data_IF_408184448580
#
_entry.id   IF_408184448580
#
_cell.length_a   1.000
_cell.length_b   1.000
_cell.length_c   1.000
_cell.angle_alpha   90.00
_cell.angle_beta   90.00
_cell.angle_gamma   90.00
#
_symmetry.space_group_name_H-M   'P 1'
#
loop_
_entity.id
_entity.type
_entity.pdbx_description
1 polymer ?
#
# COMPACT_ATOMS: atom_id res chain seq x y z
N UNK A 1 9.75 20.74 6.06
CA UNK A 1 9.70 19.53 5.89
C UNK A 1 10.88 18.38 7.32
N UNK A 2 12.13 19.03 7.44
CA UNK A 2 12.94 18.82 8.69
C UNK A 2 12.16 19.02 10.22
N UNK A 3 11.22 19.99 10.32
CA UNK A 3 10.41 20.69 11.61
C UNK A 3 10.32 19.60 12.20
N UNK A 4 9.61 18.26 12.06
CA UNK A 4 9.00 17.33 12.83
C UNK A 4 10.40 16.81 13.47
N UNK A 5 11.39 16.32 12.61
CA UNK A 5 12.67 15.49 12.66
C UNK A 5 13.84 16.52 13.51
N UNK A 6 13.57 17.78 13.66
CA UNK A 6 14.34 18.75 14.36
C UNK A 6 13.92 18.78 15.72
N UNK A 7 12.88 18.55 16.01
CA UNK A 7 11.62 18.82 17.13
C UNK A 7 11.93 17.50 18.12
N UNK A 8 12.29 16.50 17.30
CA UNK A 8 12.60 15.13 17.49
C UNK A 8 14.00 14.34 18.46
N UNK A 9 14.69 16.02 18.61
CA UNK A 9 16.08 16.05 18.67
C UNK A 9 17.39 15.46 17.63
N UNK A 10 16.82 15.03 16.57
CA UNK A 10 17.62 14.94 15.37
C UNK A 10 18.65 16.27 15.05
N UNK A 11 19.72 16.15 15.33
CA UNK A 11 20.60 17.21 14.48
C UNK A 11 20.48 17.28 12.76
N UNK A 12 20.45 18.75 12.13
CA UNK A 12 19.77 19.32 11.08
C UNK A 12 21.16 18.62 9.91
N UNK A 13 22.31 18.62 10.12
CA UNK A 13 23.54 18.51 9.85
C UNK A 13 23.89 16.59 9.00
N UNK A 14 22.64 16.05 9.95
CA UNK A 14 23.08 14.96 9.55
C UNK A 14 21.30 14.14 8.53
N UNK A 15 20.42 15.05 8.04
CA UNK A 15 19.36 15.04 7.12
C UNK A 15 19.21 14.68 5.63
N UNK A 16 19.47 14.09 5.16
CA UNK A 16 19.32 14.33 3.78
C UNK A 16 18.02 13.50 3.79
N UNK A 17 17.09 14.56 2.55
CA UNK A 17 15.42 14.05 1.51
C UNK A 17 16.12 12.83 0.88
N UNK A 18 15.42 11.97 0.31
CA UNK A 18 15.25 10.88 -0.92
C UNK A 18 13.95 10.77 -0.97
N UNK A 19 13.94 10.70 -2.45
CA UNK A 19 12.55 9.86 -2.81
C UNK A 19 12.28 8.71 -2.13
N UNK A 20 10.82 7.91 -1.72
CA UNK A 20 11.05 6.63 -1.40
C UNK A 20 11.78 5.43 -2.38
N UNK A 21 11.50 5.51 -3.40
CA UNK A 21 12.21 4.79 -4.66
C UNK A 21 13.58 5.21 -4.66
N UNK A 22 13.91 6.39 -4.60
CA UNK A 22 15.10 6.34 -4.41
C UNK A 22 16.05 5.43 -3.52
N UNK A 23 15.80 5.47 -2.19
CA UNK A 23 16.09 4.89 -0.98
C UNK A 23 15.93 3.47 -1.74
N UNK A 24 15.08 2.87 -2.30
CA UNK A 24 14.59 1.82 -2.53
C UNK A 24 15.37 0.77 -3.48
N UNK A 25 15.87 2.15 -4.45
CA UNK A 25 16.52 1.44 -5.45
C UNK A 25 18.24 1.59 -4.73
N UNK A 26 18.35 2.49 -3.95
CA UNK A 26 19.73 2.02 -3.49
C UNK A 26 20.19 1.06 -2.49
N UNK A 27 18.99 0.57 -1.57
CA UNK A 27 18.81 -0.66 -0.73
C UNK A 27 19.23 -2.06 -2.18
N UNK A 28 18.19 -2.26 -2.99
CA UNK A 28 18.37 -2.85 -3.82
C UNK A 28 19.64 -3.17 -4.48
N UNK A 29 20.39 -2.22 -4.78
CA UNK A 29 21.97 -2.14 -5.15
C UNK A 29 22.98 -2.73 -4.17
N UNK A 30 23.00 -2.19 -3.14
CA UNK A 30 23.28 -2.56 -1.96
C UNK A 30 23.52 -3.85 -1.63
N UNK A 31 22.49 -4.60 -1.45
CA UNK A 31 22.28 -6.00 -1.72
C UNK A 31 22.51 -6.38 -2.10
N UNK A 32 22.59 -6.67 -3.83
CA UNK A 32 23.28 -7.08 -4.56
C UNK A 32 24.81 -7.09 -4.58
N UNK A 33 25.01 -5.84 -4.55
CA UNK A 33 26.55 -6.48 -4.14
C UNK A 33 27.23 -6.93 -3.48
N UNK A 34 26.43 -6.97 -2.08
CA UNK A 34 26.63 -7.54 -1.02
C UNK A 34 26.76 -9.21 -1.15
N UNK A 35 25.43 -9.20 -1.92
CA UNK A 35 25.34 -11.03 -1.93
C UNK A 35 26.42 -11.42 -3.21
N UNK A 36 27.02 -10.34 -3.82
CA UNK A 36 27.86 -11.03 -5.34
C UNK A 36 29.12 -10.93 -4.46
N UNK A 37 29.64 -10.61 -3.34
CA UNK A 37 30.81 -10.71 -2.68
C UNK A 37 30.95 -11.91 -1.73
N UNK A 38 29.57 -12.16 -1.20
CA UNK A 38 29.40 -13.40 -0.31
C UNK A 38 29.45 -14.93 -1.39
N UNK A 39 29.25 -14.23 -2.36
CA UNK A 39 29.73 -15.33 -3.49
C UNK A 39 28.13 -16.28 -3.84
N UNK A 40 27.39 -15.72 -3.32
CA UNK A 40 25.49 -16.23 -3.44
C UNK A 40 25.36 -15.91 -4.82
N UNK A 41 24.66 -16.81 -5.72
CA UNK A 41 24.40 -16.37 -7.04
C UNK A 41 23.07 -16.27 -7.09
N UNK A 42 22.75 -14.57 -7.69
CA UNK A 42 21.21 -14.21 -8.02
C UNK A 42 21.14 -14.37 -9.40
N UNK A 43 20.71 -15.28 -9.78
CA UNK A 43 19.91 -15.81 -11.54
C UNK A 43 19.01 -14.19 -11.98
N UNK A 44 18.33 -13.71 -11.27
CA UNK A 44 17.21 -13.00 -11.31
C UNK A 44 17.94 -10.90 -11.09
N UNK A 45 18.72 -10.86 -10.80
CA UNK A 45 18.94 -9.23 -10.70
C UNK A 45 20.64 -8.82 -11.37
N UNK A 46 20.92 -8.44 -12.41
CA UNK A 46 22.37 -7.97 -12.34
C UNK A 46 21.99 -6.52 -12.21
N UNK A 47 23.49 -6.39 -12.27
CA UNK A 47 24.30 -5.06 -11.37
C UNK A 47 25.17 -4.66 -13.33
N UNK A 48 24.88 -5.10 -14.00
CA UNK A 48 25.69 -4.94 -15.32
C UNK A 48 25.85 -3.25 -15.53
N UNK A 49 26.93 -2.94 -16.43
CA UNK A 49 26.84 -1.24 -16.75
C UNK A 49 25.80 -1.46 -17.81
N UNK A 50 24.85 0.00 -17.78
CA UNK A 50 24.03 -0.14 -18.73
C UNK A 50 22.90 -0.71 -17.83
N UNK A 51 22.34 -1.30 -17.18
CA UNK A 51 21.41 -2.35 -17.16
C UNK A 51 20.01 -1.38 -16.62
N UNK A 52 18.91 -1.30 -16.31
CA UNK A 52 18.27 -0.41 -16.29
C UNK A 52 17.04 -1.34 -15.47
N UNK A 53 16.22 -0.85 -14.83
CA UNK A 53 15.51 -1.21 -13.66
C UNK A 53 14.62 -0.03 -13.32
N UNK A 54 12.98 -0.61 -12.60
CA UNK A 54 11.83 -0.42 -12.33
C UNK A 54 11.64 -0.08 -10.93
N UNK A 55 11.44 0.99 -10.14
CA UNK A 55 11.37 0.72 -8.99
C UNK A 55 9.55 1.43 -9.00
N UNK A 56 8.80 0.28 -8.20
CA UNK A 56 7.20 0.57 -8.65
C UNK A 56 6.55 0.40 -6.58
N UNK A 57 6.84 1.80 -6.20
CA UNK A 57 6.20 1.95 -4.89
C UNK A 57 5.15 1.70 -4.25
N UNK A 58 3.96 0.86 -4.70
CA UNK A 58 2.90 1.36 -3.96
C UNK A 58 2.26 0.95 -3.09
N UNK A 59 2.57 2.42 -2.37
CA UNK A 59 2.06 2.48 -0.78
C UNK A 59 0.43 2.22 -0.85
N UNK A 60 0.43 3.33 0.63
CA UNK A 60 -0.82 3.37 1.27
C UNK A 60 -1.83 4.61 0.58
N UNK A 61 -1.00 5.59 0.60
CA UNK A 61 -1.29 6.92 -0.38
C UNK A 61 -0.71 7.12 -1.71
N UNK A 62 0.06 7.01 -1.62
CA UNK A 62 0.82 7.30 -3.07
C UNK A 62 1.05 5.66 -3.61
N UNK A 63 1.13 6.00 -5.16
CA UNK A 63 2.09 4.94 -6.25
C UNK A 63 3.14 6.09 -6.92
N UNK A 64 4.31 5.73 -6.56
CA UNK A 64 5.22 6.17 -6.82
C UNK A 64 6.47 5.39 -7.93
N UNK A 65 6.40 5.88 -9.49
CA UNK A 65 7.20 4.82 -10.34
C UNK A 65 8.11 5.53 -11.14
N UNK A 66 9.63 5.38 -10.61
CA UNK A 66 10.77 6.00 -11.70
C UNK A 66 11.70 4.70 -12.03
N UNK A 67 12.33 5.21 -12.93
CA UNK A 67 13.16 4.17 -13.98
C UNK A 67 14.87 4.16 -13.15
N UNK A 68 15.21 3.78 -13.04
CA UNK A 68 16.68 3.26 -12.71
C UNK A 68 17.90 2.53 -13.70
N UNK A 69 18.56 3.28 -14.13
CA UNK A 69 20.17 2.89 -14.95
C UNK A 69 21.19 2.77 -14.02
N UNK A 70 21.87 1.72 -14.02
CA UNK A 70 23.32 1.46 -13.56
C UNK A 70 24.66 1.69 -14.52
N UNK A 71 25.38 3.01 -14.07
CA UNK A 71 26.49 3.37 -14.99
C UNK A 71 27.96 3.33 -13.96
N UNK A 72 29.14 3.53 -14.56
CA UNK A 72 30.33 3.24 -13.57
C UNK A 72 30.28 3.21 -12.25
N UNK A 73 30.83 2.11 -11.53
CA UNK A 73 31.22 2.33 -9.97
C UNK A 73 29.80 1.89 -9.44
N UNK A 74 29.10 1.44 -9.97
CA UNK A 74 27.41 1.00 -9.63
C UNK A 74 26.83 1.98 -9.48
N UNK A 75 26.58 3.47 -9.68
CA UNK A 75 26.03 4.46 -9.46
C UNK A 75 24.82 4.30 -10.75
N UNK A 76 23.54 4.97 -9.39
CA UNK A 76 21.93 4.96 -10.03
C UNK A 76 21.95 6.42 -10.49
N UNK A 77 21.34 6.40 -11.58
CA UNK A 77 21.13 7.60 -12.65
C UNK A 77 19.64 7.22 -12.68
N UNK A 78 18.29 8.26 -12.90
CA UNK A 78 17.33 8.45 -12.62
C UNK A 78 16.91 8.56 -14.09
N UNK A 79 15.99 8.05 -14.70
CA UNK A 79 15.85 8.00 -16.29
C UNK A 79 14.67 8.73 -16.74
N UNK A 80 13.41 8.50 -15.54
CA UNK A 80 12.54 9.72 -16.10
C UNK A 80 12.01 10.08 -14.31
N UNK A 81 11.46 11.21 -14.21
CA UNK A 81 11.51 12.36 -13.07
C UNK A 81 9.84 11.54 -12.73
N UNK A 82 10.33 11.20 -11.69
CA UNK A 82 9.07 10.76 -10.07
C UNK A 82 7.79 10.53 -10.88
N UNK A 83 7.11 9.62 -11.22
CA UNK A 83 5.45 9.43 -11.68
C UNK A 83 4.83 8.91 -11.02
N UNK A 84 3.42 9.23 -10.91
CA UNK A 84 1.99 8.61 -9.87
C UNK A 84 1.37 9.04 -9.61
N UNK A 85 0.76 9.06 -8.82
CA UNK A 85 -0.26 9.95 -8.15
C UNK A 85 -1.03 9.11 -6.56
N UNK A 86 -2.22 9.61 -6.21
CA UNK A 86 -3.00 9.09 -4.97
C UNK A 86 -3.70 8.01 -5.26
N UNK A 87 -3.47 7.04 -5.72
CA UNK A 87 -3.93 5.52 -5.95
C UNK A 87 -3.58 4.32 -5.35
N UNK A 88 -2.90 4.39 -4.43
CA UNK A 88 -2.68 3.70 -3.21
C UNK A 88 -3.79 2.80 -2.45
N UNK A 89 -3.18 2.00 -2.00
CA UNK A 89 -4.18 1.41 -0.96
C UNK A 89 -5.13 1.69 -0.18
N UNK A 90 -5.35 2.91 -0.17
CA UNK A 90 -6.28 3.98 0.21
C UNK A 90 -7.27 4.05 -0.62
N UNK A 91 -7.23 4.27 -1.87
CA UNK A 91 -8.17 4.42 -3.39
C UNK A 91 -8.82 3.23 -3.55
N UNK A 92 -8.51 2.16 -2.78
CA UNK A 92 -9.00 0.52 -2.43
C UNK A 92 -9.60 0.56 -1.53
N UNK A 93 -8.91 1.03 -0.39
CA UNK A 93 -10.19 1.16 0.79
C UNK A 93 -11.88 1.83 0.21
N UNK A 94 -11.36 3.07 -0.10
CA UNK A 94 -12.58 4.14 -0.37
C UNK A 94 -13.06 4.04 -1.34
N UNK A 95 -12.72 2.77 -2.65
CA UNK A 95 -13.77 2.29 -3.73
C UNK A 95 -14.58 0.74 -2.79
N UNK A 96 -14.04 0.41 -2.15
CA UNK A 96 -14.42 -0.74 -1.22
C UNK A 96 -16.16 -0.12 -0.54
N UNK A 97 -15.46 1.24 0.42
CA UNK A 97 -16.42 1.99 1.01
C UNK A 97 -17.71 2.25 -0.21
N UNK A 98 -17.63 3.13 -1.17
CA UNK A 98 -18.32 3.29 -2.39
C UNK A 98 -19.59 2.09 -2.59
N UNK A 99 -18.75 1.01 -2.93
CA UNK A 99 -19.57 -0.22 -3.27
C UNK A 99 -20.69 -0.78 -2.06
N UNK A 100 -20.57 -0.44 -1.04
CA UNK A 100 -20.73 -0.81 0.28
C UNK A 100 -22.34 0.48 0.75
N UNK A 101 -22.23 1.86 -0.10
CA UNK A 101 -22.68 2.39 -0.05
C UNK A 101 -23.89 2.04 -1.29
N UNK A 102 -23.51 1.89 -2.05
CA UNK A 102 -23.95 1.08 -3.66
C UNK A 102 -25.52 0.00 -3.33
N UNK A 103 -24.68 -0.67 -1.88
CA UNK A 103 -25.60 -1.90 -1.91
C UNK A 103 -26.39 -1.22 -0.97
N UNK A 104 -26.48 -0.60 -0.20
CA UNK A 104 -27.00 -0.30 1.08
C UNK A 104 -28.17 1.05 0.95
N UNK A 105 -27.56 1.56 0.39
CA UNK A 105 -27.67 3.23 0.04
C UNK A 105 -26.49 3.86 0.95
N UNK A 106 -26.61 5.69 0.87
CA UNK A 106 -26.04 6.60 1.66
C UNK A 106 -26.33 7.07 2.44
N UNK A 107 -27.67 7.08 3.15
CA UNK A 107 -28.00 7.60 4.21
C UNK A 107 -28.08 6.22 5.61
N UNK A 108 -27.88 4.72 4.87
CA UNK A 108 -27.75 3.71 5.82
C UNK A 108 -26.27 3.60 6.27
N UNK A 109 -24.92 4.05 5.06
CA UNK A 109 -23.95 3.92 5.41
C UNK A 109 -23.53 4.71 6.85
N UNK A 110 -24.18 6.09 6.12
CA UNK A 110 -24.00 7.08 6.94
C UNK A 110 -24.23 7.36 8.40
N UNK A 111 -25.80 6.63 8.69
CA UNK A 111 -25.94 6.33 9.55
C UNK A 111 -25.62 5.27 10.43
N UNK A 112 -24.62 4.31 10.10
CA UNK A 112 -23.99 3.49 10.49
C UNK A 112 -22.77 3.77 11.30
N UNK A 113 -22.10 4.74 10.35
CA UNK A 113 -20.84 5.24 10.43
C UNK A 113 -20.90 6.07 11.50
N UNK A 114 -21.86 7.15 11.88
CA UNK A 114 -22.14 8.33 12.85
C UNK A 114 -22.53 7.51 14.28
N UNK A 115 -23.22 6.44 14.34
CA UNK A 115 -24.24 5.82 15.58
C UNK A 115 -23.21 4.50 16.12
N UNK A 116 -22.50 3.79 15.02
CA UNK A 116 -21.49 2.92 15.42
C UNK A 116 -20.26 3.09 14.93
N UNK A 117 -19.40 4.12 15.35
CA UNK A 117 -17.99 4.40 14.91
C UNK A 117 -17.20 3.29 14.99
N UNK A 118 -17.30 2.29 16.43
CA UNK A 118 -16.23 1.60 16.49
C UNK A 118 -16.47 0.56 15.64
N UNK A 119 -17.67 -0.04 15.27
CA UNK A 119 -18.00 -1.36 14.72
C UNK A 119 -17.91 -1.06 13.12
N UNK A 120 -18.02 0.48 12.67
CA UNK A 120 -17.39 1.06 10.87
C UNK A 120 -16.20 0.39 10.80
N UNK A 121 -15.42 1.23 11.68
CA UNK A 121 -13.68 1.24 12.39
C UNK A 121 -13.10 -0.28 11.82
N UNK A 122 -14.17 -1.47 12.71
CA UNK A 122 -13.65 -2.63 12.81
C UNK A 122 -14.39 -3.67 11.78
N UNK A 123 -14.88 -3.13 10.95
CA UNK A 123 -15.80 -3.52 9.60
C UNK A 123 -14.75 -3.11 8.00
N UNK A 124 -14.07 -2.09 8.38
CA UNK A 124 -12.99 -1.35 7.34
C UNK A 124 -11.54 -2.13 7.69
N UNK A 125 -10.95 -2.32 9.30
CA UNK A 125 -10.07 -2.60 9.36
C UNK A 125 -9.98 -4.14 9.11
N UNK A 126 -11.35 -5.25 9.14
CA UNK A 126 -11.62 -6.46 7.96
C UNK A 126 -11.51 -6.26 7.32
N UNK A 127 -11.73 -5.29 6.20
CA UNK A 127 -11.63 -5.15 4.83
C UNK A 127 -9.83 -4.89 4.56
N UNK A 128 -9.18 -4.60 5.19
CA UNK A 128 -8.02 -3.61 5.10
C UNK A 128 -7.20 -5.35 5.47
N UNK A 129 -7.51 -6.21 6.45
CA UNK A 129 -6.51 -7.29 6.62
C UNK A 129 -6.96 -8.32 5.80
N UNK A 130 -8.15 -8.20 4.93
CA UNK A 130 -8.90 -9.64 3.60
C UNK A 130 -7.90 -9.04 2.62
N UNK A 131 -7.46 -7.27 2.50
CA UNK A 131 -6.94 -6.70 1.73
C UNK A 131 -5.64 -7.50 1.33
N UNK A 132 -4.70 -7.78 2.71
CA UNK A 132 -3.23 -7.82 2.34
C UNK A 132 -3.26 -9.10 1.71
N UNK A 133 -3.88 -10.07 2.26
CA UNK A 133 -3.76 -11.47 1.92
C UNK A 133 -4.81 -12.01 0.62
N UNK A 134 -5.07 -10.91 -0.15
CA UNK A 134 -6.24 -11.17 -1.50
C UNK A 134 -4.84 -11.69 -2.28
N UNK A 135 -5.33 -13.33 -2.83
CA UNK A 135 -5.05 -13.90 -4.18
C UNK A 135 -5.63 -13.99 -5.12
N UNK A 136 -5.84 -13.82 -6.15
CA UNK A 136 -6.51 -13.79 -7.40
C UNK A 136 -6.62 -15.08 -7.55
N UNK A 137 -5.57 -16.10 -7.50
CA UNK A 137 -5.95 -17.75 -7.66
C UNK A 137 -6.74 -18.12 -6.18
N UNK A 138 -7.03 -17.25 -5.73
CA UNK A 138 -8.04 -18.18 -4.09
C UNK A 138 -9.58 -18.15 -5.36
N UNK A 139 -9.81 -19.72 -5.33
CA UNK A 139 -11.52 -19.55 -6.14
C UNK A 139 -12.43 -19.12 -4.98
N UNK A 140 -12.36 -19.47 -3.50
CA UNK A 140 -12.91 -18.67 -2.86
C UNK A 140 -13.29 -17.28 -2.34
N UNK A 141 -15.00 -16.77 -2.85
CA UNK A 141 -14.65 -14.71 -2.26
C UNK A 141 -14.38 -14.42 -1.27
N UNK A 142 -13.70 -13.47 -1.56
CA UNK A 142 -12.99 -12.43 -0.58
C UNK A 142 -14.58 -12.41 0.83
N UNK A 143 -14.46 -13.16 1.47
CA UNK A 143 -15.56 -13.25 3.08
C UNK A 143 -14.82 -12.21 4.38
N UNK A 144 -16.03 -11.32 4.20
CA UNK A 144 -15.57 -10.14 5.19
C UNK A 144 -17.11 -10.37 6.05
N UNK A 145 -16.17 -10.54 7.76
CA UNK A 145 -17.42 -10.50 8.66
C UNK A 145 -18.43 -9.22 9.13
N UNK A 146 -19.85 -9.12 8.47
CA UNK A 146 -20.12 -7.99 8.70
C UNK A 146 -20.32 -7.60 9.95
N UNK A 147 -20.57 -6.14 10.23
CA UNK A 147 -20.99 -5.88 11.59
C UNK A 147 -22.11 -7.23 12.25
N UNK A 148 -22.53 -6.36 13.73
CA UNK A 148 -23.40 -7.15 14.48
C UNK A 148 -24.67 -7.35 13.87
N UNK A 149 -25.23 -8.31 14.07
CA UNK A 149 -26.97 -8.32 13.26
C UNK A 149 -27.81 -7.49 13.95
N UNK A 150 -27.79 -7.07 15.07
CA UNK A 150 -28.39 -5.71 15.68
C UNK A 150 -28.19 -4.51 15.19
N UNK A 151 -26.74 -4.35 14.35
CA UNK A 151 -26.45 -3.47 13.60
C UNK A 151 -26.80 -3.49 12.04
N UNK A 152 -26.26 -4.59 11.24
CA UNK A 152 -27.29 -4.98 10.28
C UNK A 152 -28.71 -4.91 9.99
N UNK A 153 -29.59 -5.62 10.78
CA UNK A 153 -30.83 -5.48 10.59
C UNK A 153 -31.40 -3.84 10.99
N UNK A 154 -30.28 -3.11 11.65
CA UNK A 154 -30.95 -1.67 11.89
C UNK A 154 -30.89 -0.77 10.71
N UNK A 155 -29.62 -1.20 9.67
CA UNK A 155 -29.64 -0.53 9.27
C UNK A 155 -29.32 -1.19 7.29
N UNK A 156 -28.68 -2.62 7.26
CA UNK A 156 -28.57 -3.27 5.93
C UNK A 156 -29.67 -3.51 5.91
N UNK A 157 -30.44 -3.61 4.63
CA UNK A 157 -31.14 -4.24 3.57
C UNK A 157 -31.31 -5.71 3.56
N UNK A 158 -32.25 -6.35 4.01
CA UNK A 158 -32.61 -7.91 3.38
C UNK A 158 -32.10 -9.08 2.75
N UNK A 159 -31.88 -8.15 1.58
CA UNK A 159 -31.45 -9.05 0.52
C UNK A 159 -30.02 -9.35 0.09
N UNK A 160 -28.93 -8.90 1.31
CA UNK A 160 -27.77 -9.41 1.14
C UNK A 160 -27.68 -11.01 1.65
N UNK A 161 -27.43 -11.63 0.70
CA UNK A 161 -27.16 -13.21 1.39
C UNK A 161 -26.10 -13.01 2.71
N UNK A 162 -26.31 -13.03 3.27
CA UNK A 162 -25.48 -12.86 4.52
C UNK A 162 -25.64 -14.06 5.24
N UNK A 163 -24.64 -14.86 4.46
CA UNK A 163 -24.28 -16.27 5.19
C UNK A 163 -23.51 -15.50 6.44
N UNK A 164 -23.72 -15.82 7.94
CA UNK A 164 -23.42 -15.57 9.14
C UNK A 164 -23.03 -16.99 8.82
N UNK A 165 -21.55 -16.92 9.09
CA UNK A 165 -20.79 -18.45 9.78
C UNK A 165 -20.52 -18.30 10.69
#
# INVERSE_FOLDING_TARGET
MYHNVIFAGVDDTLLSLAYEPEAAAKYCRDIIIQKKADGKDYSMASLDLGEKFLVLDCGGGTVDITGYKIEEGNKLIELFPLSGGPRGGTEVDKQFQILIVEINGEDVWRKFEKSSMHDSLKFMRRFEGRKKVFDENDEDKVKIQCPEISTIKKYFNSNICLRTV
#
